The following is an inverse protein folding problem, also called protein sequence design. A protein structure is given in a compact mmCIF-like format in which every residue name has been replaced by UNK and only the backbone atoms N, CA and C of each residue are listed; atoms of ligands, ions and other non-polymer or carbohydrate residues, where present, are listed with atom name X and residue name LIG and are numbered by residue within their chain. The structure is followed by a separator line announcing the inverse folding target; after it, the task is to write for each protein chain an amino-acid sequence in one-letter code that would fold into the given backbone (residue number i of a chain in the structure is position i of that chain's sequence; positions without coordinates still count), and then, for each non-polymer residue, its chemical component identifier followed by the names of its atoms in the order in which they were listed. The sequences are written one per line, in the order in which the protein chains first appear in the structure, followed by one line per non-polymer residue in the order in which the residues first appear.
data_IF_824062899755
#
_entry.id   IF_824062899755
#
_cell.length_a   1.000
_cell.length_b   1.000
_cell.length_c   1.000
_cell.angle_alpha   90.00
_cell.angle_beta   90.00
_cell.angle_gamma   90.00
#
_symmetry.space_group_name_H-M   'P 1'
#
loop_
_entity.id
_entity.type
_entity.pdbx_description
1 polymer ?
#
# COMPACT_ATOMS: atom_id res chain seq x y z
N UNK A 1 13.71 1.52 -6.72
CA UNK A 1 12.99 1.33 -5.65
C UNK A 1 11.55 1.22 -5.58
N UNK A 2 11.06 0.18 -5.03
CA UNK A 2 9.17 -0.42 -4.81
C UNK A 2 8.40 0.81 -3.98
N UNK A 3 8.02 1.59 -4.42
CA UNK A 3 7.06 2.26 -3.59
C UNK A 3 6.13 1.25 -2.39
N UNK A 4 6.36 1.87 -1.26
CA UNK A 4 5.13 1.49 -0.30
C UNK A 4 3.85 1.13 -0.63
N UNK A 5 3.21 0.04 0.11
CA UNK A 5 2.04 -0.40 -0.34
C UNK A 5 0.97 0.06 0.88
N UNK A 6 -0.11 0.09 0.63
CA UNK A 6 -1.00 0.53 1.91
C UNK A 6 -2.77 -0.11 1.26
N UNK A 7 -3.29 0.18 2.48
CA UNK A 7 -4.67 -0.48 2.02
C UNK A 7 -5.57 0.54 1.72
N UNK A 8 -6.49 0.99 0.29
CA UNK A 8 -7.40 2.14 0.60
C UNK A 8 -8.49 1.76 0.63
N UNK A 9 -8.33 2.87 1.56
CA UNK A 9 -9.82 3.07 2.75
C UNK A 9 -11.24 2.89 1.72
N UNK A 10 -11.22 2.51 1.02
CA UNK A 10 -12.85 2.50 0.26
C UNK A 10 -13.13 1.34 -0.91
N UNK A 11 -11.71 0.42 -0.92
CA UNK A 11 -12.24 -1.19 -1.35
C UNK A 11 -11.17 -2.02 -1.27
N UNK A 12 -10.22 -1.47 -0.08
CA UNK A 12 -9.77 -2.54 0.47
C UNK A 12 -8.35 -3.00 -0.39
N UNK A 13 -7.96 -2.23 -1.13
CA UNK A 13 -7.02 -2.86 -2.56
C UNK A 13 -5.62 -2.36 -1.46
N UNK A 14 -4.72 -3.28 -1.55
CA UNK A 14 -3.60 -2.46 -1.77
C UNK A 14 -2.46 -1.79 -2.79
N UNK A 15 -2.73 -0.56 -2.64
CA UNK A 15 -1.90 0.28 -3.11
C UNK A 15 -1.14 0.82 -3.20
N UNK A 16 -0.44 1.39 -3.95
CA UNK A 16 0.82 2.40 -3.91
C UNK A 16 0.59 3.47 -3.27
N UNK A 17 1.27 3.86 -1.96
CA UNK A 17 1.30 5.30 -1.69
C UNK A 17 2.84 6.01 -2.10
N UNK A 18 2.07 7.16 -2.76
CA UNK A 18 3.13 8.36 -3.33
C UNK A 18 3.47 8.98 -2.48
N UNK A 19 4.65 9.38 -2.55
CA UNK A 19 4.94 10.60 -1.68
C UNK A 19 4.94 11.84 -2.15
N UNK A 20 4.07 12.76 -1.46
CA UNK A 20 4.58 14.20 -1.47
C UNK A 20 4.95 15.49 -1.37
N UNK A 21 4.75 16.56 -1.20
CA UNK A 21 5.80 17.64 -0.78
C UNK A 21 5.33 18.04 0.93
N UNK A 22 4.04 17.41 1.27
CA UNK A 22 3.75 17.62 2.88
C UNK A 22 4.34 16.31 3.42
N UNK A 23 4.91 17.06 4.37
CA UNK A 23 5.48 15.81 5.49
C UNK A 23 4.64 15.30 6.16
N UNK A 24 4.81 14.08 6.50
CA UNK A 24 3.71 13.45 7.34
C UNK A 24 2.25 12.59 6.17
N UNK A 25 2.38 12.84 5.23
CA UNK A 25 1.56 12.65 4.22
C UNK A 25 1.67 11.95 3.06
N UNK A 26 1.35 10.67 2.47
CA UNK A 26 1.15 10.23 0.92
C UNK A 26 -0.06 10.68 0.07
N UNK A 27 -0.16 9.58 -1.08
CA UNK A 27 -1.22 10.00 -1.87
C UNK A 27 -1.50 8.43 -2.48
N UNK A 28 -2.75 7.91 -2.30
CA UNK A 28 -3.29 6.91 -3.23
C UNK A 28 -3.04 6.77 -4.58
N UNK A 29 -2.41 6.01 -5.09
CA UNK A 29 -2.06 5.99 -6.51
C UNK A 29 -3.02 5.45 -7.70
N UNK A 30 -3.52 6.10 -8.43
CA UNK A 30 -4.51 5.88 -9.34
C UNK A 30 -4.78 3.89 -9.22
N UNK A 31 -5.69 3.61 -9.11
CA UNK A 31 -6.53 2.02 -9.10
C UNK A 31 -7.45 2.36 -9.81
N UNK A 32 -7.90 0.67 -10.33
CA UNK A 32 -9.27 0.17 -10.63
C UNK A 32 -9.67 -0.54 -9.45
N UNK A 33 -11.01 0.08 -9.51
CA UNK A 33 -11.86 -0.06 -8.19
C UNK A 33 -11.92 -1.83 -8.37
N UNK A 34 -12.12 -2.33 -8.98
CA UNK A 34 -11.72 -3.83 -9.27
C UNK A 34 -11.26 -4.26 -10.12
N UNK A 35 -10.32 -5.62 -10.53
CA UNK A 35 -9.50 -6.19 -11.36
C UNK A 35 -10.46 -5.67 -13.33
N UNK A 36 -11.75 -6.27 -12.77
CA UNK A 36 -12.51 -5.98 -14.19
C UNK A 36 -13.19 -4.87 -14.46
N UNK A 37 -13.38 -3.80 -13.66
CA UNK A 37 -14.03 -2.60 -14.15
C UNK A 37 -12.75 -2.14 -14.69
N UNK A 38 -13.75 -0.66 -15.67
CA UNK A 38 -12.63 0.18 -16.06
C UNK A 38 -13.09 1.35 -15.32
N UNK A 39 -13.33 1.68 -13.91
CA UNK A 39 -13.86 2.49 -13.20
C UNK A 39 -12.64 2.96 -12.21
N UNK A 40 -12.14 4.01 -11.93
CA UNK A 40 -11.13 4.17 -11.03
C UNK A 40 -11.73 3.86 -9.77
N UNK A 41 -10.89 4.04 -8.24
CA UNK A 41 -11.44 3.82 -7.67
C UNK A 41 -12.10 5.20 -6.61
N UNK A 42 -12.77 5.44 -6.25
CA UNK A 42 -13.35 6.99 -5.45
C UNK A 42 -11.98 7.72 -4.53
N UNK A 43 -11.35 6.56 -4.46
CA UNK A 43 -9.88 6.73 -3.01
C UNK A 43 -8.90 6.95 -3.61
N UNK A 44 -9.12 6.75 -5.06
CA UNK A 44 -7.18 7.32 -5.77
C UNK A 44 -7.20 8.72 -5.43
N UNK A 45 -6.38 8.63 -5.48
CA UNK A 45 -5.41 10.61 -5.54
C UNK A 45 -5.79 11.31 -4.13
N UNK A 46 -6.41 10.08 -3.07
CA UNK A 46 -6.63 10.85 -1.37
C UNK A 46 -5.39 10.91 -0.81
N UNK A 47 -5.46 12.39 -0.16
CA UNK A 47 -4.27 12.13 0.46
C UNK A 47 -4.45 11.27 2.23
N UNK A 48 -3.45 11.18 2.62
CA UNK A 48 -3.30 9.83 3.45
C UNK A 48 -2.59 10.25 4.51
N UNK A 49 -2.29 10.87 6.05
CA UNK A 49 -1.61 10.46 7.06
C UNK A 49 -0.41 9.39 7.19
N UNK A 50 0.68 9.05 7.06
CA UNK A 50 1.33 7.79 6.88
C UNK A 50 1.70 7.54 8.65
N UNK A 51 0.62 7.75 9.44
CA UNK A 51 0.01 7.32 10.56
C UNK A 51 -0.69 6.13 10.29
N UNK A 52 -2.05 6.54 10.02
CA UNK A 52 -3.00 5.64 9.12
C UNK A 52 -3.06 5.15 8.22
N UNK A 53 -1.62 4.92 6.97
CA UNK A 53 -1.29 3.86 6.05
C UNK A 53 -0.58 2.88 7.13
N UNK A 54 -1.76 1.42 7.14
CA UNK A 54 -1.25 0.33 7.46
C UNK A 54 0.01 0.26 6.12
N UNK A 55 1.27 0.08 6.66
CA UNK A 55 2.19 -0.58 5.55
C UNK A 55 2.12 -1.91 5.54
N UNK A 56 1.99 -2.22 4.03
CA UNK A 56 2.13 -3.69 3.88
C UNK A 56 3.64 -4.01 3.56
N UNK A 57 4.25 -4.26 4.04
CA UNK A 57 5.44 -4.74 3.55
C UNK A 57 5.65 -6.37 3.23
N UNK A 58 5.54 -6.70 1.46
CA UNK A 58 5.69 -7.67 0.79
C UNK A 58 6.31 -8.17 1.26
N UNK A 59 7.66 -8.18 1.82
CA UNK A 59 8.83 -9.07 2.43
C UNK A 59 9.79 -7.98 2.78
N UNK A 60 10.49 -8.44 4.17
CA UNK A 60 11.84 -8.05 4.08
C UNK A 60 12.79 -8.36 3.00
N UNK A 61 13.86 -7.51 1.69
CA UNK A 61 14.47 -8.45 1.14
C UNK A 61 15.43 -8.89 2.31
N UNK A 62 15.68 -10.89 1.77
CA UNK A 62 16.56 -11.85 2.61
C UNK A 62 15.71 -12.92 3.51
N UNK A 63 14.10 -12.08 4.05
CA UNK A 63 13.60 -12.78 4.77
C UNK A 63 12.26 -13.78 4.29
N UNK A 64 12.19 -14.66 4.74
CA UNK A 64 11.76 -15.90 4.24
C UNK A 64 9.98 -15.24 4.48
N UNK A 65 9.44 -15.89 3.48
CA UNK A 65 8.16 -15.75 3.37
C UNK A 65 7.46 -16.29 4.50
N UNK A 66 6.00 -15.63 5.19
CA UNK A 66 5.37 -16.18 6.39
C UNK A 66 4.87 -17.60 6.86
N UNK A 67 5.11 -18.75 5.77
CA UNK A 67 5.35 -19.92 5.75
C UNK A 67 6.55 -21.10 6.38
N UNK A 68 7.53 -20.19 6.44
CA UNK A 68 9.02 -20.34 7.15
C UNK A 68 8.72 -20.67 8.60
N UNK A 69 8.83 -21.92 9.14
CA UNK A 69 8.89 -22.04 10.34
C UNK A 69 10.28 -21.10 11.05
N UNK A 70 9.53 -20.42 12.07
CA UNK A 70 10.73 -19.13 12.45
C UNK A 70 11.65 -20.40 13.18
N UNK A 71 13.04 -20.08 12.57
CA UNK A 71 14.42 -20.57 13.11
C UNK A 71 15.23 -19.88 14.01
N UNK A 72 15.33 -19.87 15.20
CA UNK A 72 15.98 -19.45 16.19
C UNK A 72 17.60 -18.88 16.07
N UNK A 73 18.10 -19.20 15.13
CA UNK A 73 19.17 -19.21 14.62
C UNK A 73 19.44 -18.35 12.91
#
# INVERSE_FOLDING_TARGET
MRAPRVQCPECDRPVALMPTRRTGYGVLHDHKRDRRSLVLCTGSMRQLPLTDATRWQDALPGLSGPDAPPTLF
#
